data_IF_968886890284
#
_entry.id   IF_968886890284
#
_cell.length_a   1.000
_cell.length_b   1.000
_cell.length_c   1.000
_cell.angle_alpha   90.00
_cell.angle_beta   90.00
_cell.angle_gamma   90.00
#
_symmetry.space_group_name_H-M   'P 1'
#
loop_
_entity.id
_entity.type
_entity.pdbx_description
1 polymer ?
#
# COMPACT_ATOMS: atom_id res chain seq x y z
N UNK A 1 -0.95 20.06 -1.54
CA UNK A 1 -1.63 20.59 0.03
C UNK A 1 -2.21 19.27 0.52
N UNK A 2 -1.69 19.28 2.05
CA UNK A 2 -1.82 18.31 2.94
C UNK A 2 -3.24 17.99 2.80
N UNK A 3 -3.82 17.15 3.37
CA UNK A 3 -5.17 16.54 3.86
C UNK A 3 -5.87 15.51 2.37
N UNK A 4 -7.14 16.03 2.13
CA UNK A 4 -8.13 15.44 0.96
C UNK A 4 -7.27 14.99 -0.43
N UNK A 5 -6.56 15.55 -0.81
CA UNK A 5 -5.17 15.91 -2.14
C UNK A 5 -4.12 14.80 -2.44
N UNK A 6 -3.92 14.49 -0.52
CA UNK A 6 -2.56 13.81 -0.34
C UNK A 6 -2.43 12.40 -0.07
N UNK A 7 -2.59 11.62 -0.07
CA UNK A 7 -3.01 10.49 0.20
C UNK A 7 -1.32 9.49 0.19
N UNK A 8 -1.28 9.17 1.95
CA UNK A 8 -0.04 8.69 2.12
C UNK A 8 1.16 9.63 2.43
N UNK A 9 1.12 10.87 2.09
CA UNK A 9 2.00 12.37 2.35
C UNK A 9 2.37 12.33 0.94
N UNK A 10 1.93 11.75 0.08
CA UNK A 10 2.95 11.29 -1.50
C UNK A 10 3.29 12.88 -2.32
N UNK A 11 2.13 14.02 -2.12
CA UNK A 11 2.17 15.15 -2.68
C UNK A 11 2.93 16.22 -2.00
N UNK A 12 2.91 16.38 -0.61
CA UNK A 12 3.29 17.14 0.10
C UNK A 12 4.87 16.90 0.33
N UNK A 13 5.34 15.40 0.41
CA UNK A 13 6.43 15.33 0.17
C UNK A 13 7.23 15.28 -1.34
N UNK A 14 6.35 14.96 -2.07
CA UNK A 14 7.38 15.61 -3.22
C UNK A 14 7.68 16.90 -3.48
N UNK A 15 6.71 18.10 -3.01
CA UNK A 15 7.21 19.28 -2.89
C UNK A 15 8.18 19.79 -1.64
N UNK A 16 7.86 19.24 -0.37
CA UNK A 16 9.30 18.80 0.39
C UNK A 16 10.21 18.96 -0.29
N UNK A 17 10.61 17.79 -0.50
CA UNK A 17 11.86 17.12 -1.27
C UNK A 17 12.04 18.03 -2.49
N UNK A 18 11.01 18.77 -3.24
CA UNK A 18 11.99 19.97 -4.12
C UNK A 18 12.52 21.07 -3.43
N UNK A 19 11.18 21.64 -2.62
CA UNK A 19 12.00 22.87 -1.57
C UNK A 19 13.32 22.50 -1.27
N UNK A 20 13.63 21.16 -0.36
CA UNK A 20 15.31 21.31 0.28
C UNK A 20 16.02 20.80 -0.95
N UNK A 21 15.77 19.71 -1.65
CA UNK A 21 16.65 19.79 -2.82
C UNK A 21 16.96 20.43 -3.64
N UNK A 22 16.49 21.44 -4.18
CA UNK A 22 17.03 22.50 -4.68
C UNK A 22 17.69 23.82 -4.23
N UNK A 23 17.00 23.76 -2.66
CA UNK A 23 17.58 24.64 -1.84
C UNK A 23 16.73 25.93 -1.96
N UNK A 24 15.43 26.04 -2.37
CA UNK A 24 14.46 26.95 -2.04
C UNK A 24 14.74 28.26 -1.22
N UNK A 25 14.83 29.49 -1.35
CA UNK A 25 14.31 30.34 -0.13
C UNK A 25 12.98 30.74 -0.05
N UNK A 26 12.72 30.83 1.07
CA UNK A 26 11.34 31.45 1.55
C UNK A 26 10.67 32.62 0.82
N UNK A 27 9.72 32.71 0.02
CA UNK A 27 9.06 33.65 -0.26
C UNK A 27 7.88 34.51 0.23
N UNK A 28 7.13 33.88 0.36
CA UNK A 28 6.21 34.43 1.32
C UNK A 28 5.00 33.35 2.15
N UNK A 29 4.70 33.91 3.00
CA UNK A 29 3.47 32.98 4.09
C UNK A 29 2.22 33.59 3.27
N UNK A 30 1.08 32.84 3.41
CA UNK A 30 -0.41 33.44 3.28
C UNK A 30 -0.95 33.35 5.16
N UNK A 31 -1.29 34.09 5.55
CA UNK A 31 -2.16 34.16 6.82
C UNK A 31 -2.92 32.98 6.94
N UNK A 32 -2.92 31.73 8.04
CA UNK A 32 -3.98 30.77 7.98
C UNK A 32 -5.17 31.11 8.89
N UNK A 33 -5.28 32.78 9.23
CA UNK A 33 -6.47 32.71 10.26
C UNK A 33 -7.65 33.06 9.59
N UNK A 34 -7.54 33.90 8.37
CA UNK A 34 -9.17 33.59 7.51
C UNK A 34 -9.53 32.42 6.79
N UNK A 35 -8.54 31.29 7.01
CA UNK A 35 -8.39 29.91 5.74
C UNK A 35 -9.11 28.84 6.76
N UNK A 36 -8.33 28.66 8.36
CA UNK A 36 -7.85 27.33 8.69
C UNK A 36 -9.07 27.44 9.53
N UNK A 37 -9.75 26.29 9.81
CA UNK A 37 -10.25 25.72 11.65
C UNK A 37 -9.62 25.21 12.24
N UNK A 38 -8.74 26.01 13.02
CA UNK A 38 -7.97 25.71 14.01
C UNK A 38 -8.55 24.19 15.18
N UNK A 39 -9.86 24.09 14.58
CA UNK A 39 -10.56 22.80 15.74
C UNK A 39 -9.97 21.61 14.93
N UNK A 40 -9.99 21.74 13.58
CA UNK A 40 -9.51 20.57 13.04
C UNK A 40 -7.87 20.47 12.86
N UNK A 41 -7.68 21.68 12.28
CA UNK A 41 -6.13 22.09 11.75
C UNK A 41 -5.37 22.48 12.86
N UNK A 42 -4.78 21.72 13.86
CA UNK A 42 -4.63 22.23 15.73
C UNK A 42 -2.84 22.96 15.12
N UNK A 43 -2.68 24.32 16.03
CA UNK A 43 -1.42 24.71 15.98
C UNK A 43 -0.56 23.67 17.03
N UNK A 44 0.87 23.84 16.61
CA UNK A 44 1.60 22.79 17.74
C UNK A 44 2.32 23.79 18.74
N UNK A 45 3.06 23.01 19.56
CA UNK A 45 4.18 23.76 19.93
C UNK A 45 5.39 23.32 19.57
N UNK A 46 6.62 24.00 19.72
CA UNK A 46 7.65 24.11 19.68
C UNK A 46 8.41 24.34 20.64
N UNK A 47 9.53 23.78 20.95
CA UNK A 47 10.32 24.03 22.02
C UNK A 47 11.86 24.44 21.37
N UNK A 48 12.01 25.73 21.56
CA UNK A 48 13.65 25.77 21.46
C UNK A 48 14.67 25.60 22.86
N UNK A 49 15.96 25.37 21.95
CA UNK A 49 17.03 25.68 23.09
C UNK A 49 16.72 26.49 24.16
N UNK A 50 16.90 26.55 25.56
CA UNK A 50 16.52 27.20 26.56
C UNK A 50 15.43 27.50 27.10
N UNK A 51 14.41 26.77 26.70
CA UNK A 51 13.19 25.99 27.01
C UNK A 51 12.05 27.33 26.52
N UNK A 52 12.39 28.63 25.69
CA UNK A 52 11.54 29.02 24.78
C UNK A 52 10.43 28.53 23.69
N UNK A 53 8.86 28.41 24.68
CA UNK A 53 8.21 28.29 23.76
C UNK A 53 7.45 28.66 22.29
N UNK A 54 7.37 28.42 21.32
CA UNK A 54 7.10 28.71 19.90
C UNK A 54 5.80 27.69 19.61
N UNK A 55 4.79 28.76 19.56
CA UNK A 55 3.69 28.15 18.62
C UNK A 55 3.81 28.17 16.90
N UNK A 56 3.38 27.04 16.25
CA UNK A 56 3.43 26.81 14.71
C UNK A 56 2.32 27.15 13.97
N UNK A 57 2.00 27.70 13.76
CA UNK A 57 0.61 27.83 12.92
C UNK A 57 0.78 27.49 11.90
N UNK A 58 -0.63 26.30 11.10
CA UNK A 58 -0.79 25.75 9.81
C UNK A 58 -0.87 26.55 8.50
N UNK A 59 0.53 26.87 8.10
CA UNK A 59 0.72 27.88 7.81
C UNK A 59 1.01 27.93 5.71
N UNK A 60 0.14 28.29 5.08
CA UNK A 60 0.71 27.65 3.57
C UNK A 60 1.82 28.72 3.02
N UNK A 61 3.38 27.98 3.01
CA UNK A 61 4.28 28.71 2.76
C UNK A 61 4.62 28.78 0.85
N UNK A 62 5.32 29.18 0.21
CA UNK A 62 5.22 29.60 -0.63
C UNK A 62 7.35 29.58 -1.19
N UNK A 63 7.99 29.29 -1.58
CA UNK A 63 8.84 29.30 -1.79
C UNK A 63 9.87 29.55 -3.30
N UNK A 64 10.98 30.29 -3.70
CA UNK A 64 11.34 30.71 -4.72
C UNK A 64 12.55 29.75 -5.16
N UNK A 65 13.01 29.62 -6.25
CA UNK A 65 14.32 28.52 -6.67
C UNK A 65 14.00 29.08 -8.23
N UNK A 66 15.42 29.45 -8.63
CA UNK A 66 15.76 29.40 -10.27
C UNK A 66 16.41 28.39 -10.35
N UNK A 67 15.47 27.56 -11.30
CA UNK A 67 15.60 26.45 -11.78
C UNK A 67 16.30 26.34 -13.50
N UNK A 68 16.62 25.30 -14.09
CA UNK A 68 16.89 25.39 -15.64
C UNK A 68 16.05 25.53 -16.28
N UNK A 69 14.58 25.07 -16.36
CA UNK A 69 13.82 25.89 -17.03
C UNK A 69 12.98 27.23 -16.96
N UNK A 70 13.61 27.96 -15.58
CA UNK A 70 12.88 29.15 -15.48
C UNK A 70 12.79 29.26 -14.02
N UNK A 71 12.25 30.46 -13.79
CA UNK A 71 12.12 30.47 -12.22
C UNK A 71 10.54 29.74 -11.76
N UNK A 72 11.00 29.04 -10.55
CA UNK A 72 10.21 28.45 -9.96
C UNK A 72 9.42 28.79 -8.54
N UNK A 73 7.89 29.33 -8.13
CA UNK A 73 7.54 29.30 -7.04
C UNK A 73 6.74 27.79 -6.30
N UNK A 74 6.98 27.46 -5.22
CA UNK A 74 6.90 26.28 -4.89
C UNK A 74 5.86 26.43 -4.16
N UNK A 75 4.56 26.15 -3.54
CA UNK A 75 3.52 26.06 -2.82
C UNK A 75 3.54 24.88 -1.69
N UNK A 76 3.25 24.49 -0.04
CA UNK A 76 3.39 24.28 0.35
C UNK A 76 2.26 23.96 1.41
N UNK A 77 1.62 23.38 2.18
CA UNK A 77 0.68 24.02 3.37
C UNK A 77 -0.12 23.22 3.37
N UNK A 78 -1.52 23.33 4.41
CA UNK A 78 -2.32 22.44 4.70
C UNK A 78 -3.85 22.96 3.74
N UNK A 79 -4.61 22.79 3.13
CA UNK A 79 -5.67 22.53 2.13
C UNK A 79 -6.57 23.79 3.21
N UNK A 80 -7.03 24.70 2.88
CA UNK A 80 -7.36 25.55 3.88
C UNK A 80 -9.43 25.16 4.16
N UNK A 81 -9.98 25.46 4.96
CA UNK A 81 -11.00 25.15 5.40
C UNK A 81 -12.25 26.09 4.89
N UNK A 82 -11.55 26.80 4.79
CA UNK A 82 -12.42 27.79 4.77
C UNK A 82 -12.10 28.93 3.41
N UNK A 83 -13.18 30.11 3.26
CA UNK A 83 -12.75 30.74 1.86
C UNK A 83 -12.27 30.62 0.89
N UNK A 84 -12.17 29.23 0.18
CA UNK A 84 -11.55 29.00 -0.89
C UNK A 84 -11.19 29.83 -1.73
N UNK A 85 -12.78 30.64 -2.56
CA UNK A 85 -12.38 31.23 -3.34
C UNK A 85 -11.19 32.56 -3.68
N UNK A 86 -11.58 33.29 -1.79
CA UNK A 86 -10.54 34.14 -1.38
C UNK A 86 -9.12 34.08 -1.26
N UNK A 87 -8.77 32.58 -0.67
CA UNK A 87 -8.15 31.91 -0.91
C UNK A 87 -6.83 31.32 -2.39
N UNK A 88 -7.80 31.05 -3.40
CA UNK A 88 -7.31 30.80 -4.79
C UNK A 88 -6.71 32.43 -5.30
N UNK A 89 -7.86 33.67 -4.80
CA UNK A 89 -7.64 35.09 -5.51
C UNK A 89 -5.89 35.32 -4.83
N UNK A 90 -5.59 35.25 -3.49
CA UNK A 90 -4.59 35.47 -2.75
C UNK A 90 -2.88 34.29 -3.60
N UNK A 91 -3.88 33.28 -4.07
CA UNK A 91 -2.50 32.68 -4.95
C UNK A 91 -2.56 33.08 -6.29
N UNK A 92 -3.57 33.70 -6.92
CA UNK A 92 -3.07 34.37 -8.35
C UNK A 92 -3.09 35.44 -8.23
N UNK A 93 -3.06 36.23 -7.21
CA UNK A 93 -2.22 37.59 -7.21
C UNK A 93 -0.78 37.31 -6.61
N UNK A 94 -0.26 36.48 -6.56
CA UNK A 94 1.31 36.29 -6.60
C UNK A 94 1.65 35.32 -7.85
N UNK A 95 0.82 34.67 -8.70
CA UNK A 95 0.73 34.25 -9.73
C UNK A 95 1.14 35.64 -10.82
N UNK A 96 0.58 36.18 -10.35
CA UNK A 96 0.28 37.19 -12.04
C UNK A 96 1.64 38.86 -11.35
N UNK A 97 1.74 38.60 -9.87
CA UNK A 97 3.11 39.38 -9.76
C UNK A 97 4.23 38.83 -9.78
N UNK A 98 4.23 37.49 -10.23
CA UNK A 98 5.45 37.11 -10.54
C UNK A 98 5.39 36.60 -12.35
N UNK A 99 4.54 36.93 -12.82
CA UNK A 99 4.23 36.24 -14.38
C UNK A 99 4.42 34.89 -14.72
N UNK A 100 3.70 34.60 -13.28
CA UNK A 100 3.68 33.08 -13.88
C UNK A 100 2.92 32.30 -14.90
N UNK A 101 3.62 31.36 -15.78
CA UNK A 101 3.09 31.09 -17.22
C UNK A 101 2.15 29.84 -16.93
N UNK A 102 2.32 29.04 -15.74
CA UNK A 102 2.11 27.72 -15.35
C UNK A 102 1.73 27.92 -14.03
N UNK A 103 0.49 27.18 -13.85
CA UNK A 103 -0.05 26.43 -12.35
C UNK A 103 0.55 24.58 -12.31
N UNK A 104 1.04 24.22 -11.93
CA UNK A 104 1.06 22.69 -11.77
C UNK A 104 1.16 22.30 -10.50
N UNK A 105 -0.30 21.39 -10.17
CA UNK A 105 -0.43 20.69 -8.76
C UNK A 105 -0.07 19.40 -8.85
N UNK A 106 0.13 19.11 -7.52
CA UNK A 106 0.61 17.62 -7.18
C UNK A 106 -0.51 17.68 -6.23
N UNK A 107 -0.92 16.14 -6.33
CA UNK A 107 -1.68 15.02 -5.61
C UNK A 107 -1.48 13.63 -5.83
N UNK A 108 -2.21 13.01 -5.01
CA UNK A 108 -2.31 11.33 -4.92
C UNK A 108 -3.52 10.82 -3.90
N UNK A 109 -4.28 9.63 -4.52
CA UNK A 109 -5.28 9.26 -4.42
C UNK A 109 -5.32 7.79 -4.06
N UNK A 110 -5.87 6.88 -3.24
CA UNK A 110 -5.83 5.69 -2.77
C UNK A 110 -6.54 4.58 -3.97
N UNK A 111 -5.85 3.91 -4.67
CA UNK A 111 -6.40 2.71 -5.67
C UNK A 111 -5.99 1.58 -5.56
N UNK A 112 -6.68 0.22 -6.01
CA UNK A 112 -6.42 -0.59 -6.14
C UNK A 112 -5.06 -1.24 -7.11
N UNK A 113 -4.45 -0.96 -6.69
CA UNK A 113 -2.79 -1.32 -7.46
C UNK A 113 -1.59 -1.38 -6.46
N UNK A 114 -0.99 -2.57 -6.81
CA UNK A 114 -0.40 -3.47 -5.78
C UNK A 114 1.01 -2.16 -5.55
N UNK A 115 1.86 -2.14 -4.45
CA UNK A 115 2.88 -1.60 -4.51
C UNK A 115 3.99 -1.99 -4.75
N UNK A 116 4.25 -2.86 -5.45
CA UNK A 116 5.34 -3.57 -6.26
C UNK A 116 5.50 -3.08 -7.27
N UNK A 117 4.36 -2.45 -8.44
CA UNK A 117 4.60 -2.20 -9.53
C UNK A 117 4.84 -0.70 -9.33
N UNK A 118 5.68 0.20 -10.71
CA UNK A 118 5.78 1.13 -10.88
C UNK A 118 4.24 2.26 -10.31
N UNK A 119 4.36 3.21 -9.93
CA UNK A 119 3.74 4.33 -9.64
C UNK A 119 2.81 4.78 -10.48
N UNK A 120 1.81 4.74 -10.76
CA UNK A 120 0.77 5.26 -11.96
C UNK A 120 0.83 6.98 -11.69
N UNK A 121 1.28 7.69 -12.63
CA UNK A 121 0.68 8.91 -12.82
C UNK A 121 -0.03 9.30 -13.40
N UNK A 122 -1.41 9.87 -12.99
CA UNK A 122 -2.97 10.53 -13.90
C UNK A 122 -2.15 11.94 -13.79
N UNK A 123 -1.90 12.20 -14.99
CA UNK A 123 -2.19 13.94 -15.72
C UNK A 123 -3.33 14.70 -16.17
N UNK A 124 -3.91 15.69 -15.73
CA UNK A 124 -4.92 16.51 -16.33
C UNK A 124 -4.33 18.12 -16.62
N UNK A 125 -4.73 18.89 -17.62
CA UNK A 125 -4.71 19.86 -17.73
C UNK A 125 -6.21 21.05 -18.33
N UNK A 126 -6.40 21.76 -18.12
CA UNK A 126 -7.15 22.81 -18.84
C UNK A 126 -6.86 23.23 -20.30
N UNK A 127 -5.66 23.48 -20.68
CA UNK A 127 -5.20 24.09 -21.90
C UNK A 127 -4.54 22.58 -22.68
N UNK A 128 -4.75 23.22 -24.38
CA UNK A 128 -4.96 21.91 -25.08
C UNK A 128 -3.31 21.51 -25.45
N UNK A 129 -2.43 22.43 -25.45
CA UNK A 129 -1.10 22.28 -25.69
C UNK A 129 -0.36 21.98 -24.66
N UNK A 130 -0.57 22.10 -23.55
CA UNK A 130 0.11 20.74 -22.15
C UNK A 130 -0.55 19.67 -22.30
N UNK A 131 -1.82 19.60 -22.84
CA UNK A 131 -2.20 18.23 -22.99
C UNK A 131 -1.34 17.06 -24.17
N UNK A 132 -1.53 17.86 -25.37
CA UNK A 132 -0.72 17.34 -26.13
C UNK A 132 1.02 17.24 -25.72
N UNK A 133 1.63 18.18 -25.88
CA UNK A 133 3.32 18.35 -25.62
C UNK A 133 3.26 17.32 -24.30
N UNK A 134 2.39 16.92 -23.28
CA UNK A 134 2.85 16.25 -21.75
C UNK A 134 1.85 14.89 -21.67
N UNK A 135 1.59 14.67 -22.72
CA UNK A 135 0.63 13.68 -22.64
C UNK A 135 -0.64 13.14 -21.68
N UNK A 136 -0.93 14.60 -21.46
CA UNK A 136 -1.78 14.33 -20.17
C UNK A 136 -3.48 14.46 -21.03
N UNK A 137 -4.46 14.39 -19.93
CA UNK A 137 -6.05 13.89 -20.37
C UNK A 137 -6.95 15.94 -19.77
N UNK A 138 -8.18 15.79 -20.52
CA UNK A 138 -8.81 16.72 -19.92
C UNK A 138 -9.96 15.76 -18.97
N UNK A 139 -9.97 16.26 -17.74
CA UNK A 139 -10.51 16.06 -16.74
C UNK A 139 -12.34 15.77 -17.15
N UNK A 140 -12.67 14.53 -16.87
CA UNK A 140 -14.09 14.42 -17.01
C UNK A 140 -14.99 14.18 -15.69
N UNK A 141 -14.15 14.41 -14.60
CA UNK A 141 -14.54 14.18 -13.38
C UNK A 141 -16.11 14.92 -13.06
N UNK A 142 -16.68 14.66 -12.28
CA UNK A 142 -18.14 15.52 -11.26
C UNK A 142 -18.34 15.04 -10.33
N UNK A 143 -18.22 15.31 -9.33
CA UNK A 143 -18.13 14.89 -7.66
C UNK A 143 -17.78 15.86 -6.87
N UNK A 144 -17.24 15.44 -5.64
CA UNK A 144 -16.94 16.34 -4.50
C UNK A 144 -15.35 16.97 -4.68
N UNK A 145 -14.87 18.02 -4.42
CA UNK A 145 -13.71 18.12 -4.92
C UNK A 145 -12.61 19.35 -3.81
N UNK A 146 -11.90 19.54 -4.04
CA UNK A 146 -10.36 20.11 -3.16
C UNK A 146 -10.33 21.07 -3.40
N UNK A 147 -9.23 21.78 -2.82
CA UNK A 147 -8.36 23.32 -3.42
C UNK A 147 -8.25 23.20 -4.51
N UNK A 148 -7.48 21.79 -5.09
CA UNK A 148 -6.70 22.20 -6.13
C UNK A 148 -7.80 22.38 -7.42
N UNK A 149 -8.77 21.99 -7.52
CA UNK A 149 -10.06 21.70 -8.68
C UNK A 149 -10.47 23.66 -8.49
N UNK A 150 -10.27 24.06 -7.27
CA UNK A 150 -11.11 25.43 -7.12
C UNK A 150 -9.91 26.37 -8.07
N UNK A 151 -8.14 26.17 -7.50
CA UNK A 151 -7.27 26.61 -8.48
C UNK A 151 -7.14 26.32 -9.59
N UNK A 152 -7.30 25.36 -10.13
CA UNK A 152 -7.37 25.22 -11.67
C UNK A 152 -8.97 25.82 -12.22
N UNK A 153 -9.79 25.75 -11.74
CA UNK A 153 -11.09 27.15 -12.05
C UNK A 153 -10.02 28.44 -12.15
N UNK A 154 -10.26 28.71 -11.14
CA UNK A 154 -10.19 30.02 -10.71
C UNK A 154 -8.75 30.27 -12.16
N UNK A 155 -7.16 29.64 -12.10
CA UNK A 155 -6.66 29.99 -12.73
C UNK A 155 -6.96 30.09 -14.55
N UNK A 156 -7.70 29.49 -15.10
CA UNK A 156 -8.41 28.96 -16.58
C UNK A 156 -9.14 30.33 -16.72
N UNK A 157 -10.45 30.74 -14.92
CA UNK A 157 -11.15 31.84 -15.80
C UNK A 157 -9.66 33.06 -15.69
N UNK A 158 -8.50 33.31 -15.38
CA UNK A 158 -7.55 34.07 -15.51
C UNK A 158 -6.36 33.93 -16.87
N UNK A 159 -6.99 32.94 -17.50
CA UNK A 159 -6.14 32.66 -18.61
C UNK A 159 -4.63 32.26 -18.53
N UNK A 160 -4.28 32.10 -17.49
CA UNK A 160 -2.75 31.25 -17.18
C UNK A 160 -3.51 29.30 -16.85
N UNK A 161 -2.47 28.66 -17.91
CA UNK A 161 -2.08 27.48 -18.30
C UNK A 161 -2.62 26.70 -16.99
N UNK A 162 -2.79 25.52 -16.65
CA UNK A 162 -2.85 24.93 -15.11
C UNK A 162 -2.82 23.09 -15.48
N UNK A 163 -1.90 22.42 -15.34
CA UNK A 163 -1.67 21.19 -14.86
C UNK A 163 -1.75 20.66 -13.71
N UNK A 164 -2.53 19.33 -13.06
CA UNK A 164 -2.42 18.99 -12.31
C UNK A 164 -2.20 16.99 -12.55
N UNK A 165 -1.45 16.81 -11.37
CA UNK A 165 -0.77 15.11 -11.49
C UNK A 165 -1.08 14.39 -9.89
N UNK A 166 -1.22 13.60 -10.18
CA UNK A 166 -2.15 12.56 -9.14
C UNK A 166 -1.75 10.79 -9.44
N UNK A 167 -0.84 10.84 -8.05
CA UNK A 167 -0.43 9.67 -8.44
C UNK A 167 -1.28 8.87 -7.49
N UNK A 168 -1.20 7.44 -7.97
CA UNK A 168 -2.39 5.87 -7.48
C UNK A 168 -1.30 5.32 -6.21
N UNK A 169 -2.03 5.34 -4.98
CA UNK A 169 -1.33 4.95 -3.73
C UNK A 169 -2.00 3.60 -3.72
N UNK A 170 -1.70 2.50 -3.03
CA UNK A 170 -2.03 1.46 -2.41
C UNK A 170 -3.46 1.44 -1.74
N UNK A 171 -4.31 1.38 -1.57
CA UNK A 171 -5.46 1.66 -0.62
C UNK A 171 -4.91 0.94 0.83
N UNK A 172 -4.10 -0.36 1.36
CA UNK A 172 -3.91 -0.85 2.19
C UNK A 172 -2.65 -0.39 2.70
N UNK A 173 -1.76 0.87 1.96
CA UNK A 173 -0.21 1.44 2.28
C UNK A 173 -0.90 2.94 2.99
N UNK A 174 -2.23 2.77 2.85
CA UNK A 174 -2.32 4.46 3.11
C UNK A 174 -1.67 5.51 4.35
N UNK A 175 -1.45 4.47 5.29
CA UNK A 175 -1.44 5.17 6.66
C UNK A 175 0.40 5.16 6.69
N UNK A 176 0.88 4.74 5.68
CA UNK A 176 2.55 4.62 5.99
C UNK A 176 3.07 5.73 4.70
N UNK A 177 3.56 6.95 4.97
CA UNK A 177 3.81 7.87 3.90
C UNK A 177 5.21 7.10 2.99
N UNK A 178 4.59 7.34 1.06
CA UNK A 178 5.27 6.69 0.29
C UNK A 178 5.72 7.71 -0.62
N UNK A 179 7.41 7.23 -0.63
CA UNK A 179 8.76 8.06 -1.13
C UNK A 179 8.34 7.35 -2.63
N UNK A 180 8.10 6.32 -2.74
CA UNK A 180 7.81 5.27 -4.30
C UNK A 180 7.15 6.28 -5.26
N UNK A 181 5.58 7.04 -4.44
CA UNK A 181 4.57 7.79 -5.00
C UNK A 181 5.09 9.45 -5.14
N UNK A 182 6.20 9.74 -3.68
CA UNK A 182 6.47 11.53 -4.05
C UNK A 182 7.91 10.86 -5.41
N UNK A 183 8.78 10.09 -5.43
CA UNK A 183 9.40 10.43 -6.11
C UNK A 183 8.57 10.46 -7.80
N UNK A 184 7.70 9.16 -8.28
CA UNK A 184 6.69 9.37 -9.41
C UNK A 184 6.39 10.92 -9.72
N UNK A 185 5.54 11.40 -8.35
CA UNK A 185 5.65 12.61 -8.82
C UNK A 185 6.51 13.99 -9.29
N UNK A 186 7.51 13.75 -8.38
CA UNK A 186 8.70 15.17 -8.93
C UNK A 186 9.43 14.62 -9.92
N UNK A 187 9.68 13.10 -10.64
CA UNK A 187 9.99 13.35 -11.98
C UNK A 187 8.81 13.67 -12.86
N UNK A 188 7.92 13.33 -12.70
CA UNK A 188 6.87 14.05 -13.56
C UNK A 188 6.69 15.45 -13.74
N UNK A 189 6.83 16.18 -12.64
CA UNK A 189 6.70 17.33 -12.46
C UNK A 189 7.68 18.60 -12.81
N UNK A 190 9.30 17.43 -12.79
CA UNK A 190 10.27 18.11 -13.22
C UNK A 190 10.66 18.20 -14.94
N UNK A 191 10.13 16.78 -15.56
CA UNK A 191 9.73 17.05 -16.98
C UNK A 191 9.18 18.16 -17.01
N UNK A 192 7.99 18.60 -16.86
CA UNK A 192 7.28 19.64 -17.43
C UNK A 192 7.61 21.00 -17.12
N UNK A 193 8.03 20.97 -15.70
CA UNK A 193 8.74 22.17 -15.57
C UNK A 193 10.27 22.40 -16.51
N UNK A 194 10.78 21.47 -16.79
CA UNK A 194 12.03 21.59 -17.38
C UNK A 194 13.15 21.50 -16.50
N UNK A 195 12.84 21.55 -15.43
CA UNK A 195 14.39 21.44 -14.70
C UNK A 195 14.48 19.93 -14.07
N UNK A 196 16.08 19.42 -13.93
CA UNK A 196 16.60 18.25 -13.05
C UNK A 196 15.87 17.99 -11.80
N UNK A 197 15.42 17.04 -11.79
CA UNK A 197 14.54 16.28 -10.63
C UNK A 197 15.72 15.98 -9.30
N UNK A 198 15.75 16.87 -8.42
CA UNK A 198 16.84 16.11 -7.01
C UNK A 198 16.62 15.00 -6.45
N UNK A 199 16.48 13.90 -7.00
CA UNK A 199 16.25 12.50 -6.50
C UNK A 199 16.95 11.78 -5.41
N UNK A 200 18.11 11.79 -4.54
CA UNK A 200 18.98 11.25 -4.20
C UNK A 200 18.39 10.72 -2.52
N UNK A 201 18.01 11.89 -1.94
CA UNK A 201 17.68 12.02 -0.86
C UNK A 201 16.30 10.88 -0.71
N UNK A 202 15.32 10.87 -1.69
CA UNK A 202 13.85 10.08 -2.01
C UNK A 202 14.08 8.65 -1.93
N UNK A 203 15.21 8.29 -3.17
CA UNK A 203 15.98 6.85 -3.74
C UNK A 203 16.11 6.05 -2.43
N UNK A 204 17.02 6.59 -1.22
CA UNK A 204 17.35 6.10 -0.29
C UNK A 204 16.14 5.43 0.56
N UNK A 205 15.04 5.70 0.54
CA UNK A 205 13.80 5.80 1.25
C UNK A 205 12.80 4.57 0.91
N UNK A 206 13.06 4.38 -0.55
CA UNK A 206 12.40 3.69 -1.35
C UNK A 206 12.47 1.89 -0.86
N UNK A 207 13.53 1.51 -0.47
CA UNK A 207 14.18 0.18 -0.42
C UNK A 207 13.44 0.09 1.33
N UNK A 208 13.53 1.16 1.92
CA UNK A 208 12.76 0.47 3.29
C UNK A 208 11.52 0.82 3.47
N UNK A 209 10.79 1.61 2.14
CA UNK A 209 9.17 1.48 2.77
C UNK A 209 8.70 0.09 1.97
N UNK A 210 9.80 -0.36 0.59
CA UNK A 210 9.19 -1.60 0.22
C UNK A 210 9.13 -3.24 1.77
N UNK A 211 10.37 -2.68 2.06
CA UNK A 211 10.40 -3.65 2.91
C UNK A 211 9.13 -3.76 4.35
N UNK A 212 9.20 -2.45 4.55
CA UNK A 212 7.92 -2.01 5.32
C UNK A 212 6.64 -2.91 5.44
N UNK A 213 6.33 -2.41 3.90
CA UNK A 213 5.15 -2.92 3.23
C UNK A 213 5.09 -4.71 3.35
N UNK A 214 6.06 -4.82 2.68
CA UNK A 214 6.20 -6.57 2.68
C UNK A 214 6.43 -7.03 3.94
N UNK A 215 6.57 -6.33 5.06
CA UNK A 215 6.56 -7.09 6.18
C UNK A 215 5.63 -7.46 6.99
N UNK A 216 3.95 -6.37 6.30
CA UNK A 216 2.61 -6.40 7.26
C UNK A 216 1.75 -6.91 6.15
N UNK A 217 0.72 -7.91 5.98
CA UNK A 217 -0.40 -7.96 5.37
C UNK A 217 -1.59 -7.25 6.30
N UNK A 218 -2.12 -6.46 6.04
CA UNK A 218 -3.05 -5.48 6.76
C UNK A 218 -4.36 -6.56 6.57
N UNK A 219 -4.98 -6.94 7.67
CA UNK A 219 -6.07 -7.78 7.38
C UNK A 219 -7.80 -7.43 7.46
N UNK A 220 -7.87 -5.96 7.55
CA UNK A 220 -8.75 -4.93 7.34
C UNK A 220 -9.28 -5.18 6.47
N UNK A 221 -8.98 -4.56 5.32
CA UNK A 221 -9.38 -4.79 3.92
C UNK A 221 -9.84 -6.31 3.08
N UNK A 222 -9.11 -7.03 3.54
CA UNK A 222 -9.86 -8.56 3.63
C UNK A 222 -10.89 -9.30 4.17
N UNK A 223 -11.15 -8.36 4.99
CA UNK A 223 -11.99 -9.72 6.41
C UNK A 223 -13.33 -8.70 6.65
N UNK A 224 -14.12 -9.78 5.96
CA UNK A 224 -15.34 -9.25 6.19
C UNK A 224 -15.83 -9.39 8.06
N UNK A 225 -15.80 -8.52 9.15
CA UNK A 225 -15.98 -9.25 10.38
C UNK A 225 -17.31 -9.73 10.64
N UNK A 226 -18.31 -9.24 9.89
CA UNK A 226 -19.97 -9.98 10.30
C UNK A 226 -19.47 -11.59 10.26
N UNK A 227 -18.39 -11.99 9.37
CA UNK A 227 -18.45 -13.57 8.86
C UNK A 227 -17.14 -14.13 9.77
N UNK A 228 -16.44 -13.36 9.77
CA UNK A 228 -14.95 -13.39 11.14
C UNK A 228 -14.64 -12.34 12.28
N UNK A 229 -15.42 -13.00 13.27
CA UNK A 229 -15.64 -12.02 14.28
C UNK A 229 -14.34 -11.59 15.35
N UNK A 230 -13.81 -10.71 15.74
CA UNK A 230 -13.28 -10.48 16.67
C UNK A 230 -13.11 -11.51 17.87
N UNK A 231 -12.23 -12.31 18.94
CA UNK A 231 -12.55 -12.43 19.80
C UNK A 231 -12.19 -11.23 21.18
N UNK A 232 -12.73 -11.70 22.17
CA UNK A 232 -12.53 -10.45 23.62
C UNK A 232 -11.34 -11.65 24.34
N UNK A 233 -10.47 -11.38 24.51
CA UNK A 233 -9.55 -12.13 25.72
C UNK A 233 -9.67 -10.85 26.83
N UNK A 234 -9.98 -11.97 28.31
CA UNK A 234 -9.82 -11.14 28.98
C UNK A 234 -7.90 -10.81 29.90
N UNK A 235 -7.59 -10.45 30.26
CA UNK A 235 -6.68 -9.92 30.93
C UNK A 235 -6.64 -10.10 32.90
N UNK A 236 -5.60 -10.24 33.18
CA UNK A 236 -5.81 -9.99 34.81
C UNK A 236 -5.87 -8.57 35.18
N UNK A 237 -7.00 -8.83 36.19
CA UNK A 237 -7.22 -7.15 36.84
C UNK A 237 -8.72 -7.14 35.88
N UNK A 238 -9.02 -8.19 34.86
CA UNK A 238 -10.84 -7.40 34.65
C UNK A 238 -10.74 -6.75 32.87
N UNK A 239 -9.28 -6.33 32.44
CA UNK A 239 -9.31 -5.69 31.09
C UNK A 239 -9.87 -6.53 30.14
N UNK A 240 -10.25 -6.46 29.28
CA UNK A 240 -10.57 -6.58 27.84
C UNK A 240 -9.35 -6.07 26.56
N UNK A 241 -9.60 -7.29 25.81
CA UNK A 241 -8.42 -6.64 24.85
C UNK A 241 -9.36 -7.37 23.69
N UNK A 242 -10.03 -6.77 22.50
CA UNK A 242 -10.31 -7.33 21.28
C UNK A 242 -9.25 -7.72 20.47
N UNK A 243 -8.73 -9.29 20.24
CA UNK A 243 -7.95 -9.78 19.26
C UNK A 243 -8.98 -9.68 17.70
N UNK A 244 -8.28 -8.62 17.09
CA UNK A 244 -8.55 -8.82 15.74
C UNK A 244 -7.64 -9.94 15.18
N UNK A 245 -8.75 -10.75 13.67
CA UNK A 245 -8.21 -11.58 13.25
C UNK A 245 -7.19 -11.25 12.57
N UNK A 246 -5.77 -11.80 12.36
CA UNK A 246 -4.94 -11.37 11.76
C UNK A 246 -4.18 -12.51 10.68
N UNK A 247 -3.41 -11.89 9.47
CA UNK A 247 -2.80 -12.94 9.09
C UNK A 247 -1.40 -12.88 9.41
N UNK A 248 -0.33 -14.09 9.93
CA UNK A 248 0.66 -13.35 10.66
C UNK A 248 1.68 -14.34 9.56
N UNK A 249 2.98 -13.72 9.10
CA UNK A 249 3.79 -13.83 8.32
C UNK A 249 5.58 -14.42 9.73
N UNK A 250 5.53 -15.07 9.84
CA UNK A 250 6.92 -16.01 9.75
C UNK A 250 8.28 -16.59 9.04
N UNK A 251 9.22 -15.74 9.56
CA UNK A 251 10.41 -16.10 8.58
C UNK A 251 10.92 -17.47 9.66
N UNK A 252 11.41 -18.64 8.73
CA UNK A 252 12.02 -19.46 9.70
C UNK A 252 13.30 -19.92 8.64
N UNK A 253 14.51 -19.90 9.19
CA UNK A 253 15.62 -20.55 8.60
C UNK A 253 15.82 -21.85 8.88
N UNK A 254 15.87 -22.70 8.14
CA UNK A 254 16.29 -24.10 7.68
C UNK A 254 17.42 -24.78 7.13
N UNK A 255 17.85 -25.62 7.37
CA UNK A 255 19.18 -26.64 6.63
C UNK A 255 18.70 -26.59 5.54
N UNK A 256 17.71 -26.78 4.57
CA UNK A 256 17.01 -26.68 3.65
C UNK A 256 16.55 -25.43 3.04
N UNK A 257 17.03 -24.28 3.39
CA UNK A 257 16.42 -22.83 2.87
C UNK A 257 15.70 -22.23 3.90
N UNK A 258 15.20 -20.73 3.40
CA UNK A 258 14.52 -19.67 4.25
C UNK A 258 12.96 -20.54 3.93
N UNK A 259 12.19 -20.63 4.71
CA UNK A 259 10.54 -20.91 4.76
C UNK A 259 9.66 -19.72 4.97
N UNK A 260 9.00 -19.08 4.49
CA UNK A 260 7.78 -18.01 4.84
C UNK A 260 6.47 -19.00 5.25
N UNK A 261 6.24 -19.04 6.39
CA UNK A 261 4.75 -19.38 6.73
C UNK A 261 3.96 -18.18 7.03
N UNK A 262 2.81 -18.59 6.21
CA UNK A 262 1.43 -17.65 6.64
C UNK A 262 0.31 -18.46 7.12
N UNK A 263 -0.28 -18.39 8.04
CA UNK A 263 -0.90 -18.52 9.35
C UNK A 263 -2.30 -17.84 9.41
N UNK A 264 -3.30 -17.67 9.26
CA UNK A 264 -4.58 -16.51 9.55
C UNK A 264 -6.05 -16.90 8.76
N UNK A 265 -6.98 -16.54 9.37
CA UNK A 265 -8.07 -16.96 8.30
C UNK A 265 -8.08 -16.37 7.18
N UNK A 266 -9.36 -17.10 6.17
CA UNK A 266 -9.48 -17.06 4.90
C UNK A 266 -9.76 -15.79 4.83
N UNK A 267 -9.20 -14.79 4.09
CA UNK A 267 -9.82 -13.73 3.39
C UNK A 267 -11.23 -13.56 2.68
N UNK A 268 -12.21 -12.65 3.50
CA UNK A 268 -13.80 -12.58 2.99
C UNK A 268 -13.67 -11.81 1.85
N UNK A 269 -12.82 -11.20 1.73
CA UNK A 269 -12.92 -9.90 0.74
C UNK A 269 -11.38 -9.85 -0.49
N UNK A 270 -12.20 -9.24 -1.40
CA UNK A 270 -10.90 -8.98 -2.42
C UNK A 270 -9.60 -9.54 -2.94
N UNK A 271 -10.38 -11.44 -2.95
CA UNK A 271 -9.02 -12.66 -3.27
C UNK A 271 -8.59 -12.17 -4.16
N UNK A 272 -8.34 -11.49 -4.95
CA UNK A 272 -7.56 -11.10 -6.14
C UNK A 272 -6.15 -9.92 -5.50
N UNK A 273 -6.47 -9.19 -4.81
CA UNK A 273 -5.51 -7.95 -4.15
C UNK A 273 -5.07 -8.82 -2.89
N UNK A 274 -5.81 -9.88 -2.11
CA UNK A 274 -4.88 -10.81 -1.04
C UNK A 274 -4.07 -11.18 -2.26
N UNK A 275 -3.80 -11.81 -2.89
CA UNK A 275 -3.36 -13.39 -3.89
C UNK A 275 -2.15 -12.23 -4.25
N UNK A 276 -2.18 -11.32 -5.15
CA UNK A 276 -1.10 -10.59 -5.39
C UNK A 276 -0.23 -9.44 -3.96
N UNK A 277 -0.53 -9.73 -2.49
CA UNK A 277 -0.19 -9.33 -1.73
C UNK A 277 1.23 -10.67 -1.29
N UNK A 278 0.05 -11.64 -1.07
CA UNK A 278 1.04 -12.99 -1.08
C UNK A 278 2.79 -12.87 -2.12
N UNK A 279 2.40 -12.96 -3.13
CA UNK A 279 3.06 -12.64 -4.22
C UNK A 279 4.16 -11.58 -4.05
N UNK A 280 3.38 -10.64 -3.93
CA UNK A 280 4.91 -9.78 -3.37
C UNK A 280 5.76 -9.99 -1.99
N UNK A 281 4.74 -10.73 -1.23
CA UNK A 281 5.82 -11.29 0.11
C UNK A 281 6.78 -12.49 -0.50
N UNK A 282 5.99 -13.50 -1.64
CA UNK A 282 7.10 -14.31 -1.99
C UNK A 282 8.48 -13.39 -2.65
N UNK A 283 8.14 -12.70 -3.98
CA UNK A 283 9.47 -12.34 -4.30
C UNK A 283 10.02 -11.19 -3.68
N UNK A 284 9.59 -10.71 -2.81
CA UNK A 284 10.77 -10.31 -1.73
C UNK A 284 11.78 -11.13 -1.25
N UNK A 285 11.08 -12.24 -0.80
CA UNK A 285 11.53 -13.80 0.02
C UNK A 285 12.23 -14.36 -1.11
N UNK A 286 12.36 -14.07 -2.20
CA UNK A 286 12.90 -14.82 -3.52
C UNK A 286 12.24 -16.68 -3.58
N UNK A 287 11.09 -16.33 -2.79
CA UNK A 287 10.36 -17.63 -2.90
C UNK A 287 10.07 -18.63 -4.11
N UNK A 288 11.05 -19.98 -4.13
CA UNK A 288 11.08 -20.95 -5.45
C UNK A 288 10.08 -21.52 -5.54
N UNK A 289 8.65 -21.95 -4.13
CA UNK A 289 7.74 -22.62 -4.42
C UNK A 289 6.94 -22.31 -3.38
N UNK A 290 5.37 -22.02 -3.80
CA UNK A 290 4.11 -21.91 -2.56
C UNK A 290 3.83 -22.96 -2.84
N UNK A 291 3.27 -23.93 -1.28
CA UNK A 291 2.97 -24.46 -0.52
C UNK A 291 1.98 -24.53 0.35
N UNK A 292 0.77 -24.99 -0.21
CA UNK A 292 -0.69 -24.58 0.53
C UNK A 292 -0.96 -25.56 1.27
N UNK A 293 -1.41 -25.72 2.39
CA UNK A 293 -1.94 -27.00 3.03
C UNK A 293 -3.15 -26.90 3.69
N UNK A 294 -4.13 -27.60 3.26
CA UNK A 294 -5.67 -27.82 3.95
C UNK A 294 -6.24 -29.12 4.59
N UNK A 295 -7.39 -29.14 4.83
CA UNK A 295 -8.25 -30.38 4.55
C UNK A 295 -9.56 -30.18 4.05
N UNK A 296 -10.25 -31.74 3.77
CA UNK A 296 -11.38 -31.34 3.40
C UNK A 296 -12.10 -32.61 4.39
N UNK A 297 -13.19 -32.74 4.42
CA UNK A 297 -14.26 -33.19 4.97
C UNK A 297 -14.44 -34.69 3.92
N UNK A 298 -14.30 -35.87 4.60
CA UNK A 298 -14.38 -37.22 3.69
C UNK A 298 -15.14 -37.77 4.56
N UNK A 299 -15.83 -39.24 3.86
CA UNK A 299 -16.18 -40.09 4.29
C UNK A 299 -15.51 -41.08 4.50
N UNK A 300 -14.50 -40.44 5.66
CA UNK A 300 -13.25 -41.70 5.69
C UNK A 300 -13.29 -42.00 7.53
N UNK A 301 -12.84 -43.21 7.85
CA UNK A 301 -13.09 -43.31 9.39
C UNK A 301 -11.48 -42.94 10.46
N UNK A 302 -11.65 -42.06 11.04
CA UNK A 302 -10.89 -41.79 12.27
C UNK A 302 -9.81 -43.02 12.69
N UNK A 303 -9.86 -44.20 12.20
CA UNK A 303 -8.96 -44.97 12.77
C UNK A 303 -8.03 -45.60 11.77
N UNK A 304 -8.33 -45.15 10.17
CA UNK A 304 -7.33 -45.63 8.97
C UNK A 304 -6.47 -44.46 9.46
N UNK A 305 -5.03 -44.56 8.97
CA UNK A 305 -4.44 -43.21 8.36
C UNK A 305 -4.43 -42.35 7.69
N UNK A 306 -4.24 -40.78 7.84
CA UNK A 306 -4.79 -39.56 6.92
C UNK A 306 -4.48 -40.00 5.33
N UNK A 307 -5.34 -39.40 4.93
CA UNK A 307 -5.12 -39.75 3.19
C UNK A 307 -5.03 -38.33 2.98
N UNK A 308 -3.65 -37.57 2.31
CA UNK A 308 -2.87 -36.63 1.59
C UNK A 308 -2.97 -36.56 0.37
N UNK A 309 -4.19 -35.75 -0.33
CA UNK A 309 -4.45 -35.38 -1.56
C UNK A 309 -3.55 -34.23 -1.93
N UNK A 310 -2.37 -34.44 -3.45
CA UNK A 310 -1.84 -33.68 -3.65
C UNK A 310 -2.14 -32.83 -4.91
N UNK A 311 -2.26 -31.67 -5.44
CA UNK A 311 -1.87 -31.35 -6.68
C UNK A 311 -0.90 -30.30 -6.73
N UNK A 312 -0.69 -30.11 -7.96
CA UNK A 312 0.27 -28.98 -8.41
C UNK A 312 -0.27 -28.45 -9.93
N UNK A 313 0.20 -27.64 -9.94
CA UNK A 313 0.59 -26.84 -11.50
C UNK A 313 1.55 -27.55 -12.24
N UNK A 314 2.89 -27.13 -11.82
CA UNK A 314 3.68 -27.56 -12.43
C UNK A 314 4.50 -29.26 -12.57
N UNK A 315 5.02 -29.44 -13.60
CA UNK A 315 4.89 -31.09 -13.92
C UNK A 315 6.23 -31.74 -12.96
N UNK A 316 7.60 -30.96 -12.58
CA UNK A 316 8.28 -31.54 -11.57
C UNK A 316 8.16 -31.96 -10.74
N UNK A 317 6.93 -31.75 -9.50
CA UNK A 317 6.46 -31.70 -8.43
C UNK A 317 5.51 -32.65 -9.02
N UNK A 318 5.23 -32.39 -9.51
CA UNK A 318 4.05 -33.61 -10.29
C UNK A 318 4.41 -35.70 -9.73
N UNK A 319 5.81 -35.20 -11.03
CA UNK A 319 6.25 -36.28 -11.13
C UNK A 319 7.41 -36.98 -9.87
N UNK A 320 8.12 -35.93 -9.23
CA UNK A 320 8.86 -36.15 -8.10
C UNK A 320 7.70 -36.53 -7.15
N UNK A 321 6.70 -35.67 -6.75
CA UNK A 321 6.12 -35.86 -5.66
C UNK A 321 4.48 -36.93 -5.60
N UNK A 322 4.54 -37.48 -6.64
CA UNK A 322 3.85 -38.07 -6.88
C UNK A 322 2.38 -37.37 -6.80
N UNK A 323 2.38 -36.36 -7.07
CA UNK A 323 1.01 -35.02 -7.01
C UNK A 323 0.06 -35.29 -8.49
N UNK A 324 -0.96 -34.71 -8.01
CA UNK A 324 -1.95 -34.95 -9.31
C UNK A 324 -2.36 -33.32 -10.11
N UNK A 325 -2.13 -33.55 -11.36
CA UNK A 325 -2.99 -32.02 -11.95
C UNK A 325 -4.51 -31.62 -11.49
N UNK A 326 -4.88 -30.92 -11.25
CA UNK A 326 -6.13 -30.57 -11.03
C UNK A 326 -6.79 -31.01 -12.20
N UNK A 327 -8.26 -31.67 -12.32
CA UNK A 327 -9.27 -31.49 -13.48
C UNK A 327 -10.56 -30.72 -12.73
N UNK A 328 -10.87 -29.78 -11.85
CA UNK A 328 -11.95 -29.18 -10.89
C UNK A 328 -12.37 -28.25 -11.80
N UNK A 329 -13.46 -28.13 -12.28
CA UNK A 329 -14.57 -27.13 -12.82
C UNK A 329 -15.26 -26.79 -12.04
N UNK A 330 -15.57 -25.66 -11.82
CA UNK A 330 -16.57 -25.22 -10.53
C UNK A 330 -15.93 -23.98 -9.24
N UNK A 331 -16.99 -23.76 -8.58
CA UNK A 331 -16.68 -22.85 -7.41
C UNK A 331 -15.61 -22.95 -6.64
N UNK A 332 -14.38 -21.71 -6.61
CA UNK A 332 -13.45 -21.90 -6.30
C UNK A 332 -13.06 -21.39 -4.52
N UNK A 333 -12.13 -22.04 -3.96
CA UNK A 333 -11.68 -20.81 -2.39
C UNK A 333 -10.57 -20.12 -2.88
N UNK A 334 -9.85 -19.52 -2.15
CA UNK A 334 -8.91 -18.50 -2.20
C UNK A 334 -7.64 -19.66 -2.32
N UNK A 335 -7.42 -20.48 -2.15
CA UNK A 335 -6.41 -21.57 -2.23
C UNK A 335 -6.62 -21.56 -4.03
N UNK A 336 -7.26 -21.88 -4.50
CA UNK A 336 -7.34 -21.71 -6.49
C UNK A 336 -6.93 -20.29 -6.86
N UNK A 337 -7.23 -19.84 -6.40
CA UNK A 337 -6.84 -18.06 -6.88
C UNK A 337 -5.17 -18.11 -6.71
N UNK A 338 -4.50 -18.40 -5.67
CA UNK A 338 -3.26 -17.98 -4.76
C UNK A 338 -2.57 -18.66 -5.89
N UNK A 339 -3.19 -20.07 -6.30
CA UNK A 339 -2.61 -20.91 -7.31
C UNK A 339 -2.31 -20.36 -8.86
N UNK A 340 -3.71 -20.00 -9.29
CA UNK A 340 -4.00 -19.18 -10.47
C UNK A 340 -2.66 -18.09 -10.57
N UNK A 341 -2.71 -16.90 -9.19
CA UNK A 341 -2.07 -15.80 -9.44
C UNK A 341 -0.54 -16.49 -9.45
N UNK A 342 -0.36 -17.54 -8.86
CA UNK A 342 1.18 -17.51 -8.41
C UNK A 342 1.72 -18.27 -9.97
N UNK A 343 0.76 -19.20 -10.33
CA UNK A 343 1.24 -19.59 -11.82
C UNK A 343 1.57 -18.50 -13.12
N UNK A 344 0.95 -17.47 -13.07
CA UNK A 344 1.27 -15.69 -13.81
C UNK A 344 2.35 -15.50 -13.26
N UNK A 345 2.46 -15.42 -12.26
CA UNK A 345 3.92 -15.16 -11.74
C UNK A 345 5.03 -16.27 -11.96
N UNK A 346 4.56 -17.08 -12.46
CA UNK A 346 6.06 -18.04 -12.92
C UNK A 346 6.84 -18.82 -11.43
N UNK A 347 6.00 -18.53 -10.26
CA UNK A 347 6.78 -19.26 -9.31
C UNK A 347 5.39 -20.74 -9.21
N UNK A 348 6.06 -21.89 -9.39
CA UNK A 348 5.59 -23.21 -8.96
C UNK A 348 4.79 -23.10 -7.97
N UNK A 349 3.81 -24.02 -7.74
CA UNK A 349 2.73 -24.36 -6.95
C UNK A 349 2.25 -25.57 -6.77
N UNK A 350 1.98 -25.88 -5.32
CA UNK A 350 1.79 -27.35 -5.15
C UNK A 350 0.44 -27.47 -3.92
N UNK A 351 -0.53 -28.02 -3.61
CA UNK A 351 -1.58 -27.90 -2.47
C UNK A 351 -1.74 -29.19 -1.93
N UNK A 352 -1.49 -28.89 -0.35
CA UNK A 352 -1.64 -30.29 -0.06
C UNK A 352 -3.07 -30.89 0.55
N UNK A 353 -4.13 -31.54 0.93
CA UNK A 353 -5.25 -31.74 1.31
C UNK A 353 -5.16 -32.90 2.55
N UNK A 354 -5.61 -32.93 3.52
CA UNK A 354 -6.08 -33.70 4.87
C UNK A 354 -7.57 -34.31 4.44
N UNK A 355 -7.83 -35.65 4.19
CA UNK A 355 -8.86 -36.37 3.96
C UNK A 355 -9.52 -36.72 5.78
N UNK A 356 -9.90 -35.58 6.08
CA UNK A 356 -10.93 -35.83 7.60
C UNK A 356 -12.50 -36.21 7.84
N UNK A 357 -12.48 -36.81 8.54
CA UNK A 357 -14.04 -37.32 8.89
C UNK A 357 -15.23 -36.11 8.84
N UNK A 358 -15.76 -36.31 8.32
CA UNK A 358 -16.95 -35.50 8.23
C UNK A 358 -17.36 -35.09 9.84
N UNK A 359 -17.49 -36.55 10.57
CA UNK A 359 -17.95 -36.35 12.07
C UNK A 359 -17.62 -35.43 13.07
N UNK A 360 -15.84 -35.35 12.62
CA UNK A 360 -15.24 -34.73 13.23
C UNK A 360 -14.58 -33.53 13.09
N UNK A 361 -15.51 -32.72 12.67
CA UNK A 361 -15.29 -31.46 11.45
C UNK A 361 -15.50 -30.28 12.93
N UNK A 362 -15.62 -30.38 13.78
CA UNK A 362 -15.67 -29.48 14.93
C UNK A 362 -14.10 -29.81 16.06
N UNK A 363 -13.28 -30.78 15.67
CA UNK A 363 -12.82 -31.76 16.63
C UNK A 363 -10.93 -30.98 15.74
N UNK A 364 -10.00 -30.28 16.48
CA UNK A 364 -8.62 -30.38 15.86
C UNK A 364 -7.83 -32.28 15.83
N UNK A 365 -7.73 -32.13 14.53
CA UNK A 365 -6.81 -33.20 14.17
C UNK A 365 -5.31 -33.29 13.90
N UNK A 366 -4.59 -33.32 15.58
CA UNK A 366 -3.70 -33.91 15.07
C UNK A 366 -2.84 -34.74 14.34
N UNK A 367 -3.88 -35.87 13.81
CA UNK A 367 -3.51 -36.76 12.74
C UNK A 367 -3.17 -36.21 11.59
N UNK A 368 -3.75 -35.35 11.06
CA UNK A 368 -3.98 -34.84 10.24
C UNK A 368 -3.24 -33.55 9.49
N UNK A 369 -2.57 -32.92 10.69
CA UNK A 369 -1.61 -31.82 10.88
C UNK A 369 -0.34 -32.69 10.67
N UNK A 370 0.02 -33.53 11.32
CA UNK A 370 1.14 -34.46 11.52
C UNK A 370 1.47 -35.08 9.91
N UNK A 371 0.16 -35.57 9.74
CA UNK A 371 0.42 -36.23 8.04
C UNK A 371 1.02 -35.11 7.08
N UNK A 372 0.05 -33.93 7.09
CA UNK A 372 0.30 -32.61 6.31
C UNK A 372 1.73 -31.91 6.10
N UNK A 373 1.96 -32.05 7.21
CA UNK A 373 3.88 -31.43 8.10
C UNK A 373 4.60 -32.49 6.99
N UNK A 374 4.61 -33.84 7.67
CA UNK A 374 5.53 -34.54 6.93
C UNK A 374 5.77 -34.13 5.62
N UNK A 375 4.20 -34.40 4.58
CA UNK A 375 4.63 -34.25 3.48
C UNK A 375 5.05 -33.38 2.67
N UNK A 376 4.63 -31.94 3.45
CA UNK A 376 4.97 -30.93 3.09
C UNK A 376 6.57 -30.72 3.52
N UNK A 377 7.10 -31.25 4.37
CA UNK A 377 8.42 -31.31 4.70
C UNK A 377 9.77 -32.10 3.73
N UNK A 378 8.65 -33.24 3.01
CA UNK A 378 9.26 -34.39 1.87
C UNK A 378 9.51 -33.18 0.68
N UNK A 379 7.63 -32.37 0.50
CA UNK A 379 8.38 -31.64 -0.96
C UNK A 379 9.55 -30.20 -0.93
N UNK A 380 9.48 -29.45 0.55
CA UNK A 380 10.18 -28.71 0.72
C UNK A 380 11.87 -29.40 1.14
N UNK A 381 12.17 -30.37 1.02
CA UNK A 381 13.53 -31.05 1.52
C UNK A 381 13.98 -30.69 2.78
N UNK A 382 12.76 -29.95 4.00
CA UNK A 382 13.63 -30.15 5.11
C UNK A 382 13.24 -30.82 6.04
N UNK A 383 13.96 -31.35 7.19
CA UNK A 383 14.06 -32.57 8.17
C UNK A 383 12.75 -31.03 8.92
N UNK A 384 11.69 -32.44 9.31
CA UNK A 384 10.41 -31.96 10.13
C UNK A 384 10.80 -31.66 11.69
N UNK A 385 10.81 -29.97 11.62
CA UNK A 385 11.09 -29.40 13.19
C UNK A 385 10.09 -29.28 13.71
N UNK A 386 9.40 -30.97 14.26
CA UNK A 386 8.71 -31.37 15.19
C UNK A 386 8.84 -30.93 16.34
N UNK A 387 9.41 -29.95 16.71
CA UNK A 387 9.89 -29.72 18.43
C UNK A 387 9.22 -28.16 18.07
N UNK A 388 9.70 -27.05 16.63
CA UNK A 388 8.71 -25.79 16.70
C UNK A 388 7.31 -25.82 16.42
N UNK A 389 7.32 -27.01 15.41
CA UNK A 389 5.48 -26.71 15.19
C UNK A 389 4.58 -27.12 16.64
N UNK A 390 4.98 -28.09 17.54
CA UNK A 390 4.49 -28.45 18.37
C UNK A 390 4.34 -27.46 19.31
N UNK A 391 4.99 -26.76 19.55
CA UNK A 391 5.36 -25.29 20.20
C UNK A 391 4.27 -24.25 19.68
N UNK A 392 4.09 -24.07 18.36
CA UNK A 392 3.46 -23.26 17.91
C UNK A 392 1.64 -23.85 17.89
N UNK A 393 1.26 -24.82 17.74
CA UNK A 393 -0.07 -25.75 17.88
C UNK A 393 -0.11 -25.86 19.53
N UNK A 394 0.73 -25.31 20.54
CA UNK A 394 0.06 -24.95 22.00
C UNK A 394 -0.43 -23.62 22.01
N UNK A 395 0.30 -22.70 21.47
CA UNK A 395 -0.55 -21.54 21.49
C UNK A 395 -1.69 -20.93 20.56
N UNK A 396 -1.92 -21.52 19.92
CA UNK A 396 -3.37 -21.19 18.61
C UNK A 396 -4.39 -22.39 19.41
#
# INVERSE_FOLDING_TARGET
FTGWNDAADAASNAVRNLIEGWGATALAEIDPEPFTDYATVRPHVRLKDGGKRDIIWPTVGLWHVNGAGGDIILALGPEPSLRWKLFSQQIISVAEHFNSSLLLTLGSLLADVPHSRPVQIIGTATDTDLIERFDLQRSRYEGPVGIVSVLHDTFDESSIPSASLWAAVPAYASQVPSPKASLALMRRACEIIGTPAPLATVMNLIERYEEQIDAEIDPEPFTDYATVRPHVRLKDGGKRDIIWPTVGLWHVNGAGGDIILALGPEPSLRWKLFSQQIISVAEHFNSSLLLTLGSLLADVPHSRPVQIIGTATDTDLIERFDLQRSRYEGPVGIVSVLHDTFDESSIPSASLWAAVPAYASQVPSPKASLALMRRACEIIGTPAPLATVMNLIERY
#
